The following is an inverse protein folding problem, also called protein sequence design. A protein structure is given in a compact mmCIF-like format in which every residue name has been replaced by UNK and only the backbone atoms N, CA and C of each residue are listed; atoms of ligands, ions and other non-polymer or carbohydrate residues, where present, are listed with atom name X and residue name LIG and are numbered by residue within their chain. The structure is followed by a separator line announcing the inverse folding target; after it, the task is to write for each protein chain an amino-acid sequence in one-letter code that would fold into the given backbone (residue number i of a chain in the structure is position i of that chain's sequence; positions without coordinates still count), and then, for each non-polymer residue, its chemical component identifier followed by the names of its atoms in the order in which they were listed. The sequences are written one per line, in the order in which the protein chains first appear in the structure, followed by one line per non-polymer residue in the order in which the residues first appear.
data_IF_886518726521
#
_entry.id   IF_886518726521
#
_cell.length_a   1.000
_cell.length_b   1.000
_cell.length_c   1.000
_cell.angle_alpha   90.00
_cell.angle_beta   90.00
_cell.angle_gamma   90.00
#
_symmetry.space_group_name_H-M   'P 1'
#
loop_
_entity.id
_entity.type
_entity.pdbx_description
1 polymer ?
#
# COMPACT_ATOMS: atom_id res chain seq x y z
N UNK A 1 7.30 -17.05 39.17
CA UNK A 1 7.20 -17.22 37.37
C UNK A 1 8.49 -16.44 37.38
N UNK A 2 8.93 -16.54 36.08
CA UNK A 2 9.73 -15.92 35.05
C UNK A 2 8.76 -15.14 34.77
N UNK A 3 9.44 -13.79 34.00
CA UNK A 3 8.06 -13.25 33.32
C UNK A 3 8.59 -14.05 31.54
N UNK A 4 7.66 -14.21 31.02
CA UNK A 4 7.19 -14.95 29.78
C UNK A 4 6.72 -14.07 28.49
N UNK A 5 7.31 -13.90 27.34
CA UNK A 5 6.56 -12.54 26.05
C UNK A 5 6.48 -14.31 24.80
N UNK A 6 5.55 -13.86 24.13
CA UNK A 6 5.03 -14.71 23.32
C UNK A 6 4.79 -13.78 21.80
N UNK A 7 4.92 -14.37 20.99
CA UNK A 7 4.17 -13.50 19.46
C UNK A 7 4.42 -14.50 18.50
N UNK A 8 3.71 -14.35 17.43
CA UNK A 8 3.10 -15.18 16.59
C UNK A 8 2.36 -16.26 16.25
N UNK A 9 2.11 -16.58 15.41
CA UNK A 9 1.42 -18.02 14.98
C UNK A 9 1.08 -19.16 15.06
N UNK A 10 0.52 -20.18 15.62
CA UNK A 10 1.23 -22.01 15.11
C UNK A 10 -0.50 -22.31 14.99
N UNK A 11 -0.27 -23.55 13.86
CA UNK A 11 -1.58 -24.29 14.19
C UNK A 11 -2.02 -25.32 12.64
N UNK A 12 -2.57 -25.89 12.50
CA UNK A 12 -2.77 -27.22 11.24
C UNK A 12 -2.59 -25.86 9.86
N UNK A 13 -3.62 -24.30 9.96
CA UNK A 13 -3.86 -23.94 8.72
C UNK A 13 -2.68 -22.44 8.31
N UNK A 14 -1.72 -22.71 9.61
CA UNK A 14 -0.31 -21.65 9.65
C UNK A 14 0.72 -21.80 8.59
N UNK A 15 1.15 -21.15 7.75
CA UNK A 15 1.65 -21.21 7.03
C UNK A 15 2.35 -19.50 6.69
N UNK A 16 4.02 -19.83 6.52
CA UNK A 16 5.05 -18.59 6.57
C UNK A 16 5.41 -18.18 7.46
N UNK A 17 4.82 -18.41 8.86
CA UNK A 17 4.78 -17.87 10.12
C UNK A 17 5.08 -19.07 11.26
N UNK A 18 5.54 -18.40 12.47
CA UNK A 18 6.22 -19.39 13.46
C UNK A 18 5.30 -18.91 15.03
N UNK A 19 5.14 -19.39 16.18
CA UNK A 19 5.22 -19.07 17.22
C UNK A 19 6.01 -19.24 18.17
N UNK A 20 6.64 -18.02 18.70
CA UNK A 20 7.80 -18.23 19.48
C UNK A 20 7.41 -17.68 21.19
N UNK A 21 7.78 -18.02 22.19
CA UNK A 21 7.97 -18.19 23.81
C UNK A 21 9.15 -18.14 23.89
N UNK A 22 9.31 -17.04 24.99
CA UNK A 22 11.01 -17.11 25.31
C UNK A 22 10.14 -16.52 27.34
N UNK A 23 11.24 -17.76 27.67
CA UNK A 23 11.06 -17.16 29.47
C UNK A 23 12.83 -17.24 30.03
N UNK A 24 12.59 -15.61 30.43
CA UNK A 24 14.03 -15.73 30.61
C UNK A 24 14.63 -16.48 32.00
N UNK A 25 15.79 -16.78 32.10
CA UNK A 25 16.60 -17.59 33.50
C UNK A 25 17.80 -16.87 33.65
N UNK A 26 17.90 -17.57 35.22
CA UNK A 26 18.99 -16.69 35.78
C UNK A 26 20.40 -17.41 35.71
N UNK A 27 20.23 -18.76 35.11
CA UNK A 27 21.31 -19.53 34.59
C UNK A 27 20.52 -20.60 33.23
N UNK A 28 21.61 -21.60 32.66
CA UNK A 28 21.98 -22.56 31.79
C UNK A 28 21.99 -22.18 30.33
N UNK A 29 22.21 -21.43 29.91
CA UNK A 29 22.27 -20.65 28.90
C UNK A 29 21.39 -20.69 28.28
N UNK A 30 21.38 -20.76 26.64
CA UNK A 30 20.02 -20.67 25.55
C UNK A 30 19.55 -21.65 25.33
N UNK A 31 18.65 -22.30 26.27
CA UNK A 31 18.01 -23.66 25.63
C UNK A 31 16.61 -23.23 24.69
N UNK A 32 16.79 -24.28 23.57
CA UNK A 32 15.87 -23.86 22.61
C UNK A 32 15.05 -25.46 22.45
N UNK A 33 13.54 -25.42 22.53
CA UNK A 33 12.85 -26.29 22.03
C UNK A 33 12.19 -25.91 20.46
N UNK A 34 12.85 -26.39 19.48
CA UNK A 34 12.54 -25.58 17.80
C UNK A 34 11.40 -26.94 17.66
N UNK A 35 10.08 -27.41 17.09
CA UNK A 35 9.56 -27.40 16.68
C UNK A 35 9.32 -27.49 15.17
N UNK A 36 9.83 -27.54 14.26
CA UNK A 36 9.55 -26.71 12.74
C UNK A 36 9.32 -27.97 11.77
N UNK A 37 8.21 -27.54 10.86
CA UNK A 37 8.11 -28.45 10.05
C UNK A 37 9.02 -28.60 8.72
N UNK A 38 9.93 -27.22 8.61
CA UNK A 38 11.48 -27.59 7.38
C UNK A 38 12.82 -28.27 8.39
N UNK A 39 12.32 -28.74 9.56
CA UNK A 39 13.84 -28.59 10.65
C UNK A 39 14.99 -29.71 9.86
N UNK A 40 14.26 -30.39 8.98
CA UNK A 40 15.81 -31.28 7.98
C UNK A 40 16.43 -30.73 7.26
N UNK A 41 15.96 -29.24 6.59
CA UNK A 41 16.57 -28.35 5.44
C UNK A 41 17.12 -27.03 5.94
N UNK A 42 16.19 -26.69 7.33
CA UNK A 42 16.47 -25.29 7.59
C UNK A 42 16.69 -25.26 9.17
N UNK A 43 16.91 -26.39 9.85
CA UNK A 43 16.75 -26.17 11.35
C UNK A 43 17.90 -25.51 11.95
N UNK A 44 19.44 -26.09 11.17
CA UNK A 44 20.52 -25.33 11.49
C UNK A 44 20.31 -23.97 11.32
N UNK A 45 20.20 -23.47 10.45
CA UNK A 45 20.19 -21.64 10.35
C UNK A 45 18.81 -20.92 11.56
N UNK A 46 17.94 -21.97 11.71
CA UNK A 46 16.66 -21.64 12.67
C UNK A 46 17.51 -20.91 13.88
N UNK A 47 18.31 -21.97 14.35
CA UNK A 47 18.92 -22.29 15.51
C UNK A 47 20.27 -21.46 15.75
N UNK A 48 21.16 -21.42 14.33
CA UNK A 48 21.54 -20.03 14.52
C UNK A 48 21.51 -18.92 14.89
N UNK A 49 19.81 -18.23 14.13
CA UNK A 49 19.43 -17.44 13.98
C UNK A 49 18.94 -16.75 15.66
N UNK A 50 18.41 -17.62 16.30
CA UNK A 50 17.82 -17.72 17.67
C UNK A 50 19.14 -16.87 18.55
N UNK A 51 20.49 -17.92 18.63
CA UNK A 51 21.76 -17.43 18.95
C UNK A 51 21.99 -16.37 18.84
N UNK A 52 22.26 -15.65 17.63
CA UNK A 52 22.25 -14.54 17.50
C UNK A 52 21.95 -13.15 17.70
N UNK A 53 20.58 -13.47 17.76
CA UNK A 53 19.20 -12.80 18.63
C UNK A 53 19.40 -12.73 19.62
N UNK A 54 19.69 -13.53 20.17
CA UNK A 54 19.31 -13.67 21.95
C UNK A 54 21.09 -12.38 22.48
N UNK A 55 22.15 -13.03 21.25
CA UNK A 55 23.83 -12.35 21.94
C UNK A 55 22.75 -10.79 21.95
N UNK A 56 22.13 -10.61 20.41
CA UNK A 56 22.08 -9.01 20.08
C UNK A 56 21.19 -8.10 21.30
N UNK A 57 20.00 -8.82 22.25
CA UNK A 57 19.68 -8.69 22.55
C UNK A 57 19.52 -8.88 24.39
N UNK A 58 21.44 -9.36 24.60
CA UNK A 58 21.95 -9.62 25.91
C UNK A 58 20.95 -10.45 26.40
N UNK A 59 20.43 -11.31 26.37
CA UNK A 59 19.75 -12.32 26.66
C UNK A 59 20.80 -14.00 26.95
N UNK A 60 21.61 -13.78 28.05
CA UNK A 60 22.52 -14.90 27.96
C UNK A 60 21.97 -16.56 28.80
N UNK A 61 20.83 -16.20 29.14
CA UNK A 61 20.20 -17.57 29.36
C UNK A 61 18.28 -17.39 29.91
N UNK A 62 18.04 -18.19 28.90
CA UNK A 62 16.92 -17.93 28.38
C UNK A 62 15.95 -19.59 28.00
N UNK A 63 14.96 -20.12 28.21
CA UNK A 63 14.39 -21.35 27.47
C UNK A 63 13.58 -20.70 26.22
N UNK A 64 13.57 -21.18 25.02
CA UNK A 64 12.65 -20.75 24.09
C UNK A 64 11.92 -22.06 23.08
N UNK A 65 10.70 -21.63 22.93
CA UNK A 65 9.79 -22.51 22.06
C UNK A 65 9.24 -21.64 21.32
N UNK A 66 10.19 -22.73 19.72
CA UNK A 66 9.51 -21.98 18.89
C UNK A 66 8.89 -23.45 18.30
N UNK A 67 7.48 -22.69 17.56
CA UNK A 67 6.86 -23.76 16.54
C UNK A 67 6.52 -23.12 15.17
N UNK A 68 7.33 -23.79 14.37
CA UNK A 68 7.61 -22.99 13.07
C UNK A 68 6.78 -24.08 12.28
N UNK A 69 6.25 -23.06 11.48
CA UNK A 69 5.68 -23.76 9.73
C UNK A 69 6.20 -22.75 8.54
N UNK A 70 7.18 -22.85 8.42
CA UNK A 70 7.97 -22.47 7.68
C UNK A 70 8.28 -21.29 7.05
N UNK A 71 8.38 -19.93 8.34
CA UNK A 71 8.53 -18.97 8.29
C UNK A 71 9.97 -18.65 7.86
N UNK A 72 10.08 -17.73 6.82
CA UNK A 72 11.54 -17.15 6.97
C UNK A 72 12.32 -16.60 7.73
N UNK A 73 13.73 -15.81 7.60
CA UNK A 73 14.30 -15.68 8.65
C UNK A 73 13.63 -14.14 9.02
N UNK A 74 13.82 -13.28 8.25
CA UNK A 74 12.69 -12.21 8.92
C UNK A 74 11.71 -11.97 9.82
N UNK A 75 10.63 -12.92 9.40
CA UNK A 75 9.64 -13.14 10.19
C UNK A 75 9.89 -14.20 11.43
N UNK A 76 10.90 -14.73 11.99
CA UNK A 76 11.40 -15.43 12.54
C UNK A 76 11.98 -14.28 13.85
N UNK A 77 12.72 -13.56 12.98
CA UNK A 77 13.63 -12.65 13.66
C UNK A 77 12.38 -11.50 14.03
N UNK A 78 11.47 -11.06 13.55
CA UNK A 78 10.34 -10.55 13.72
C UNK A 78 9.56 -10.91 15.30
N UNK A 79 9.60 -12.24 15.36
CA UNK A 79 8.61 -12.97 16.33
C UNK A 79 9.39 -13.11 17.27
N UNK A 80 10.88 -13.13 16.94
CA UNK A 80 11.91 -13.43 18.26
C UNK A 80 11.61 -12.03 18.98
N UNK A 81 12.15 -11.26 18.45
CA UNK A 81 12.17 -9.90 18.70
C UNK A 81 10.67 -9.12 19.97
N UNK A 82 9.73 -9.42 19.01
CA UNK A 82 8.36 -9.26 19.51
C UNK A 82 8.37 -10.01 20.85
N UNK A 83 8.80 -11.29 20.83
CA UNK A 83 8.18 -12.03 22.46
C UNK A 83 9.20 -11.34 23.03
N UNK A 84 10.51 -10.48 22.64
CA UNK A 84 11.58 -9.81 23.43
C UNK A 84 11.05 -8.63 24.03
N UNK A 85 10.54 -7.80 23.57
CA UNK A 85 10.04 -6.71 23.65
C UNK A 85 8.73 -6.87 24.62
N UNK A 86 7.84 -8.30 25.25
CA UNK A 86 7.01 -7.98 25.85
C UNK A 86 7.43 -8.24 27.43
N UNK A 87 8.65 -9.44 27.09
CA UNK A 87 9.28 -9.02 28.60
C UNK A 87 10.32 -7.77 29.25
N UNK A 88 9.84 -6.30 28.69
CA UNK A 88 10.19 -5.02 28.95
C UNK A 88 11.41 -4.61 28.90
N UNK A 89 11.79 -5.85 27.79
CA UNK A 89 13.77 -5.38 27.80
C UNK A 89 14.07 -4.39 26.24
N UNK A 90 14.88 -3.28 26.89
CA UNK A 90 15.47 -2.53 26.18
C UNK A 90 16.93 -3.09 25.30
N UNK A 91 16.89 -3.05 23.73
CA UNK A 91 18.05 -3.29 23.03
C UNK A 91 18.28 -2.67 22.03
N UNK A 92 19.14 -2.56 21.34
CA UNK A 92 19.80 -1.89 20.55
C UNK A 92 19.61 -2.39 19.29
N UNK A 93 18.89 -2.20 18.10
CA UNK A 93 18.20 -2.89 16.56
C UNK A 93 19.31 -3.13 15.73
N UNK A 94 20.74 -2.94 16.33
CA UNK A 94 21.31 -2.48 14.67
C UNK A 94 22.22 -3.85 14.15
N UNK A 95 21.48 -4.56 14.62
CA UNK A 95 21.98 -6.05 14.27
C UNK A 95 21.16 -7.62 13.35
N UNK A 96 20.07 -6.18 13.18
CA UNK A 96 19.06 -7.49 12.32
C UNK A 96 19.54 -7.89 11.24
N UNK A 97 19.06 -9.71 11.19
CA UNK A 97 19.60 -10.34 10.22
C UNK A 97 19.08 -9.79 8.66
N UNK A 98 19.97 -10.11 7.53
CA UNK A 98 19.82 -9.88 6.63
C UNK A 98 20.20 -8.61 6.31
N UNK A 99 21.02 -8.62 4.77
CA UNK A 99 21.43 -7.19 4.82
C UNK A 99 19.67 -6.51 3.74
N UNK A 100 20.01 -5.18 3.89
CA UNK A 100 18.75 -4.69 3.65
C UNK A 100 18.70 -4.48 1.75
N UNK A 101 17.84 -4.84 1.21
CA UNK A 101 18.04 -5.12 -0.01
C UNK A 101 17.93 -3.54 -0.68
N UNK A 102 18.11 -2.96 -1.90
CA UNK A 102 18.30 -2.34 -2.45
C UNK A 102 16.80 -2.38 -3.37
N UNK A 103 15.51 -1.47 -3.37
CA UNK A 103 14.63 -1.33 -3.85
C UNK A 103 14.78 -0.20 -5.21
N UNK A 104 13.89 -0.05 -6.42
CA UNK A 104 13.63 0.66 -6.81
C UNK A 104 12.88 2.02 -6.38
N UNK A 105 13.40 3.03 -6.18
CA UNK A 105 12.43 4.15 -5.53
C UNK A 105 11.29 4.64 -6.55
N UNK A 106 10.13 4.76 -5.32
CA UNK A 106 8.54 5.04 -6.87
C UNK A 106 8.96 6.46 -7.07
N UNK A 107 7.81 6.56 -8.28
CA UNK A 107 7.86 8.18 -9.02
C UNK A 107 7.02 8.33 -8.78
N UNK A 108 6.52 9.56 -8.25
CA UNK A 108 5.26 10.73 -8.36
C UNK A 108 4.03 10.35 -8.95
N UNK A 109 4.93 10.43 -10.87
CA UNK A 109 3.63 9.68 -12.00
C UNK A 109 3.11 8.49 -11.56
N UNK A 110 3.86 7.90 -11.86
CA UNK A 110 3.65 6.03 -11.03
C UNK A 110 2.05 6.11 -11.28
N UNK A 111 1.76 5.00 -11.99
CA UNK A 111 0.29 4.62 -12.48
C UNK A 111 0.01 3.58 -10.38
N UNK A 112 -1.31 3.74 -9.90
CA UNK A 112 -1.79 3.22 -8.49
C UNK A 112 -3.02 2.62 -8.81
N UNK A 113 -3.21 2.21 -10.15
CA UNK A 113 -4.94 1.61 -10.32
C UNK A 113 -5.16 0.41 -9.70
N UNK A 114 -4.29 -0.68 -9.07
CA UNK A 114 -4.40 -1.49 -8.18
C UNK A 114 -3.17 -1.44 -6.72
N UNK A 115 -4.17 -1.00 -5.95
CA UNK A 115 -3.36 -0.97 -4.91
C UNK A 115 -3.78 -2.66 -3.48
N UNK A 116 -3.03 -3.34 -3.46
CA UNK A 116 -3.50 -4.88 -2.69
C UNK A 116 -3.25 -4.68 -0.99
N UNK A 117 -4.40 -4.67 -0.24
CA UNK A 117 -4.44 -4.61 0.91
C UNK A 117 -4.04 -5.72 1.56
N UNK A 118 -2.84 -5.59 2.77
CA UNK A 118 -2.23 -6.99 3.49
C UNK A 118 -2.20 -6.82 5.12
N UNK A 119 -2.85 -7.83 5.55
CA UNK A 119 -2.83 -7.51 6.98
C UNK A 119 -1.07 -7.12 7.50
N UNK A 120 -0.52 -6.57 8.26
CA UNK A 120 0.66 -5.97 8.52
C UNK A 120 1.06 -7.16 9.67
N UNK A 121 0.36 -8.16 9.95
CA UNK A 121 0.58 -9.06 11.23
C UNK A 121 0.58 -10.73 10.19
N UNK A 122 0.09 -10.55 9.04
CA UNK A 122 0.18 -11.56 7.89
C UNK A 122 1.40 -11.88 7.24
N UNK A 123 2.77 -12.60 7.68
CA UNK A 123 4.00 -12.57 6.97
C UNK A 123 3.50 -13.88 5.64
N UNK A 124 2.66 -14.83 5.42
CA UNK A 124 2.35 -15.71 4.23
C UNK A 124 1.80 -14.70 3.41
N UNK A 125 1.20 -13.65 3.66
CA UNK A 125 0.27 -13.16 2.73
C UNK A 125 1.83 -12.07 2.03
N UNK A 126 2.17 -11.22 2.74
CA UNK A 126 3.41 -10.39 2.16
C UNK A 126 4.18 -11.24 0.93
N UNK A 127 4.62 -12.57 1.23
CA UNK A 127 5.36 -12.86 0.41
C UNK A 127 5.30 -13.24 -1.39
N UNK A 128 3.54 -13.86 -0.78
CA UNK A 128 3.12 -14.00 -1.87
C UNK A 128 2.67 -12.58 -3.31
N UNK A 129 2.41 -11.36 -2.19
CA UNK A 129 1.45 -10.72 -2.92
C UNK A 129 2.08 -9.85 -4.59
N UNK A 130 3.70 -9.56 -4.41
CA UNK A 130 4.19 -9.55 -5.68
C UNK A 130 3.71 -10.00 -6.79
N UNK A 131 3.93 -11.66 -6.71
CA UNK A 131 3.08 -12.36 -7.48
C UNK A 131 2.49 -12.07 -8.76
N UNK A 132 1.52 -11.15 -7.85
CA UNK A 132 0.02 -11.03 -8.54
C UNK A 132 0.45 -9.52 -9.37
N UNK A 133 1.18 -9.18 -9.40
CA UNK A 133 1.52 -7.78 -10.02
C UNK A 133 0.89 -6.60 -9.69
N UNK A 134 0.44 -6.10 -8.20
CA UNK A 134 -0.26 -4.97 -8.04
C UNK A 134 0.16 -3.80 -8.65
N UNK A 135 -0.15 -2.62 -8.64
CA UNK A 135 0.72 -1.49 -8.59
C UNK A 135 1.62 -0.95 -7.49
N UNK A 136 0.89 -1.33 -6.31
CA UNK A 136 1.11 -0.92 -5.00
C UNK A 136 0.55 -2.25 -4.08
N UNK A 137 1.54 -2.85 -2.96
CA UNK A 137 1.13 -3.36 -1.92
C UNK A 137 1.21 -2.19 -0.78
N UNK A 138 -0.22 -2.66 -0.18
CA UNK A 138 -0.92 -1.90 1.33
C UNK A 138 -0.24 -2.69 2.67
N UNK A 139 1.28 -2.61 3.07
CA UNK A 139 1.07 -3.22 4.59
C UNK A 139 0.28 -2.84 5.48
N UNK A 140 -0.73 -3.48 6.36
CA UNK A 140 -1.81 -2.63 6.89
C UNK A 140 -1.17 -2.31 8.53
N UNK A 141 -1.05 -1.69 9.52
CA UNK A 141 -0.70 -1.79 10.99
C UNK A 141 -2.48 -1.20 11.41
N UNK A 142 -3.33 -0.66 10.78
CA UNK A 142 -4.13 -0.37 11.40
C UNK A 142 -5.52 -0.78 11.37
N UNK A 143 -7.03 -0.78 10.55
CA UNK A 143 -8.04 -1.59 10.80
C UNK A 143 -7.81 -3.17 10.43
N UNK A 144 -7.06 -3.82 9.81
CA UNK A 144 -6.95 -5.43 9.59
C UNK A 144 -6.08 -5.62 10.88
N UNK A 145 -5.54 -5.17 11.90
CA UNK A 145 -4.67 -5.54 12.51
C UNK A 145 -5.19 -5.20 14.22
N UNK A 146 -5.54 -6.54 15.07
CA UNK A 146 -6.44 -6.21 16.17
C UNK A 146 -5.20 -5.38 17.27
N UNK A 147 -5.75 -4.87 18.14
CA UNK A 147 -5.05 -3.62 18.80
C UNK A 147 -3.90 -4.56 19.56
N UNK A 148 -3.68 -5.73 20.22
CA UNK A 148 -2.81 -6.46 21.17
C UNK A 148 -1.76 -6.94 20.13
N UNK A 149 -2.08 -6.83 19.00
CA UNK A 149 -0.60 -7.01 17.85
C UNK A 149 0.07 -6.06 17.00
N UNK A 150 -0.22 -4.84 17.30
CA UNK A 150 0.43 -3.65 16.41
C UNK A 150 1.39 -3.57 16.54
N UNK A 151 1.75 -4.14 18.00
CA UNK A 151 3.42 -3.73 18.26
C UNK A 151 4.20 -5.28 17.62
N UNK A 152 3.53 -6.29 17.42
CA UNK A 152 3.97 -7.06 16.25
C UNK A 152 3.83 -7.03 15.11
N UNK A 153 2.53 -6.59 15.05
CA UNK A 153 3.08 -6.27 13.16
C UNK A 153 3.63 -5.45 13.02
N UNK A 154 3.89 -4.11 13.68
CA UNK A 154 5.21 -2.80 13.50
C UNK A 154 6.41 -3.73 12.94
N UNK A 155 7.28 -4.42 13.91
CA UNK A 155 8.36 -5.34 13.82
C UNK A 155 8.04 -6.12 12.44
N UNK A 156 7.22 -6.76 12.26
CA UNK A 156 6.86 -7.31 10.80
C UNK A 156 6.63 -6.60 9.60
N UNK A 157 5.94 -5.55 9.28
CA UNK A 157 5.98 -4.84 8.16
C UNK A 157 7.91 -4.42 8.26
N UNK A 158 8.30 -3.95 9.20
CA UNK A 158 9.61 -3.41 9.08
C UNK A 158 10.52 -4.47 8.72
N UNK A 159 10.48 -5.38 9.19
CA UNK A 159 11.99 -6.37 8.87
C UNK A 159 11.03 -6.70 6.94
N UNK A 160 9.59 -7.08 6.84
CA UNK A 160 9.23 -7.02 5.11
C UNK A 160 9.99 -5.92 4.70
N UNK A 161 9.67 -4.52 4.70
CA UNK A 161 10.17 -3.67 3.98
C UNK A 161 11.98 -3.52 3.46
N UNK A 162 12.79 -3.89 4.49
CA UNK A 162 14.22 -4.49 4.49
C UNK A 162 14.55 -5.62 3.63
N UNK A 163 13.89 -6.62 3.13
CA UNK A 163 14.15 -7.94 2.57
C UNK A 163 13.02 -8.38 1.43
N UNK A 164 11.77 -8.08 1.34
CA UNK A 164 10.65 -8.39 1.07
C UNK A 164 10.61 -7.98 -0.36
N UNK A 165 11.06 -8.70 -1.61
CA UNK A 165 11.18 -8.17 -2.88
C UNK A 165 9.38 -8.10 -3.43
N UNK A 166 9.22 -6.98 -3.58
CA UNK A 166 7.62 -6.60 -4.30
C UNK A 166 7.24 -6.81 -5.66
N UNK A 167 8.31 -7.00 -6.55
CA UNK A 167 8.65 -7.07 -8.08
C UNK A 167 7.97 -5.88 -8.65
N UNK A 168 8.86 -5.18 -8.18
CA UNK A 168 8.26 -3.36 -8.54
C UNK A 168 7.19 -2.93 -8.31
N UNK A 169 6.04 -3.31 -7.31
CA UNK A 169 4.66 -2.71 -7.17
C UNK A 169 5.65 -1.86 -5.59
N UNK A 170 4.77 -0.94 -5.81
CA UNK A 170 5.05 0.35 -4.53
C UNK A 170 4.75 -0.16 -3.04
N UNK A 171 5.86 -0.24 -2.38
CA UNK A 171 5.60 -0.46 -1.03
C UNK A 171 4.80 0.54 -0.21
N UNK A 172 3.96 0.35 0.23
CA UNK A 172 2.97 1.23 0.87
C UNK A 172 2.89 0.79 2.69
N UNK A 173 2.76 1.69 3.21
CA UNK A 173 2.67 1.57 4.74
C UNK A 173 1.26 2.32 5.15
N UNK A 174 0.09 1.44 5.09
CA UNK A 174 -0.98 2.59 6.06
C UNK A 174 -0.68 2.08 7.47
N UNK A 175 -0.09 3.69 8.19
CA UNK A 175 -0.30 3.71 9.57
C UNK A 175 -1.07 4.02 10.24
N UNK A 176 -1.60 3.74 12.00
CA UNK A 176 -2.65 3.89 12.39
C UNK A 176 -2.93 5.16 12.35
N UNK A 177 -4.45 5.34 13.00
CA UNK A 177 -4.98 6.52 13.07
C UNK A 177 -3.81 7.48 14.33
N UNK A 178 -3.73 9.16 14.01
CA UNK A 178 -2.98 10.00 14.54
C UNK A 178 -4.18 10.17 16.03
N UNK A 179 -3.02 10.35 17.21
CA UNK A 179 -1.79 10.31 17.07
C UNK A 179 -0.76 9.03 17.08
N UNK A 180 -1.61 7.70 17.04
CA UNK A 180 -0.83 6.82 17.39
C UNK A 180 -0.36 6.24 16.20
N UNK A 181 -0.43 6.80 14.76
CA UNK A 181 0.65 6.73 13.98
C UNK A 181 1.72 7.02 13.70
N UNK A 182 2.01 8.34 14.55
CA UNK A 182 3.22 9.12 14.42
C UNK A 182 4.43 8.24 15.42
N UNK A 183 4.06 7.18 15.86
CA UNK A 183 4.97 6.08 16.60
C UNK A 183 5.00 4.86 15.53
N UNK A 184 4.50 4.75 14.55
CA UNK A 184 4.21 4.07 13.89
C UNK A 184 5.56 4.39 12.91
N UNK A 185 6.36 5.77 12.30
CA UNK A 185 7.16 6.45 11.52
C UNK A 185 8.09 5.87 12.02
N UNK A 186 8.77 6.34 13.39
CA UNK A 186 9.56 6.02 14.05
C UNK A 186 10.03 4.96 13.68
N UNK A 187 9.37 3.52 13.46
CA UNK A 187 10.42 2.33 12.92
C UNK A 187 10.05 2.32 11.42
N UNK A 188 9.19 2.59 10.49
CA UNK A 188 8.94 2.26 9.21
C UNK A 188 9.65 3.19 8.38
N UNK A 189 9.99 4.80 8.65
CA UNK A 189 10.56 5.41 7.56
C UNK A 189 11.99 5.18 7.48
N UNK A 190 12.96 4.81 8.42
CA UNK A 190 14.30 4.29 8.40
C UNK A 190 14.18 3.04 7.52
N UNK A 191 13.38 2.33 7.67
CA UNK A 191 13.23 1.15 6.49
C UNK A 191 12.77 1.78 5.00
N UNK A 192 12.98 3.18 4.33
CA UNK A 192 12.84 3.86 3.41
C UNK A 192 11.34 2.80 2.55
N UNK A 193 10.00 3.07 3.04
CA UNK A 193 8.43 2.65 2.04
C UNK A 193 9.16 3.75 1.29
N UNK A 194 7.87 3.18 0.22
CA UNK A 194 7.54 4.47 -0.84
C UNK A 194 6.60 5.64 -0.31
N UNK A 195 5.54 5.02 0.11
CA UNK A 195 4.27 5.49 0.54
C UNK A 195 3.38 5.36 1.73
N UNK A 196 3.32 6.70 2.65
CA UNK A 196 2.52 6.13 4.01
C UNK A 196 0.74 6.88 3.51
N UNK A 197 0.12 5.62 3.90
CA UNK A 197 -1.53 6.39 3.89
C UNK A 197 -1.62 6.49 5.33
N UNK A 198 -2.14 7.62 5.73
CA UNK A 198 -2.74 8.12 6.81
C UNK A 198 -4.65 7.84 6.66
N UNK A 199 -4.41 7.22 7.60
CA UNK A 199 -6.30 6.82 7.93
C UNK A 199 -7.10 8.04 8.36
N UNK A 200 -8.19 8.42 8.12
CA UNK A 200 -9.14 8.80 8.76
C UNK A 200 -8.43 10.09 9.05
N UNK A 201 -8.29 11.15 8.21
CA UNK A 201 -7.95 12.64 7.90
C UNK A 201 -8.94 12.99 7.70
N UNK A 202 -9.15 13.89 9.10
CA UNK A 202 -10.15 15.29 8.99
C UNK A 202 -9.36 16.85 9.07
N UNK A 203 -8.11 16.87 9.24
CA UNK A 203 -7.42 18.38 9.55
C UNK A 203 -6.41 18.28 8.00
N UNK A 204 -5.76 18.91 7.31
CA UNK A 204 -4.66 19.12 7.25
C UNK A 204 -3.47 19.24 7.90
N UNK A 205 -3.39 19.71 9.12
CA UNK A 205 -2.59 19.98 10.38
C UNK A 205 -2.05 18.09 10.29
N UNK A 206 -3.13 17.30 10.22
CA UNK A 206 -2.29 16.04 10.83
C UNK A 206 -1.64 15.39 9.45
N UNK A 207 -1.63 15.64 8.37
CA UNK A 207 -1.01 15.61 6.94
C UNK A 207 0.46 16.00 7.52
N UNK A 208 0.51 17.80 7.60
CA UNK A 208 1.65 18.03 8.27
C UNK A 208 2.98 17.16 9.13
N UNK A 209 1.96 17.15 10.00
CA UNK A 209 2.43 16.27 11.80
C UNK A 209 3.12 15.32 11.12
N UNK A 210 2.76 14.24 9.77
CA UNK A 210 3.16 13.07 9.56
C UNK A 210 4.49 13.38 8.59
N UNK A 211 4.49 14.67 8.02
CA UNK A 211 5.30 15.05 6.71
C UNK A 211 6.23 15.67 7.30
N UNK A 212 6.77 16.50 9.32
CA UNK A 212 7.18 16.90 9.48
C UNK A 212 8.11 15.91 10.49
N UNK A 213 7.17 14.78 10.85
CA UNK A 213 7.93 13.72 11.72
C UNK A 213 8.88 12.98 10.75
N UNK A 214 8.68 12.77 9.68
CA UNK A 214 9.07 11.79 8.18
C UNK A 214 10.27 12.62 8.25
N UNK A 215 10.46 14.39 7.75
CA UNK A 215 11.30 15.04 7.69
C UNK A 215 12.65 14.89 8.61
N UNK A 216 12.09 14.97 10.33
CA UNK A 216 12.36 14.51 11.65
C UNK A 216 13.41 13.61 11.68
N UNK A 217 12.83 12.45 11.17
CA UNK A 217 13.58 10.94 11.18
C UNK A 217 14.53 10.93 10.14
N UNK A 218 14.45 11.56 8.58
CA UNK A 218 15.14 11.33 7.39
C UNK A 218 14.61 12.72 6.23
N UNK A 219 15.85 13.58 6.79
CA UNK A 219 15.78 14.57 6.33
C UNK A 219 15.73 15.08 4.45
N UNK A 220 16.40 13.72 3.81
CA UNK A 220 16.44 13.07 2.81
C UNK A 220 15.66 12.68 2.32
N UNK A 221 14.40 12.16 3.01
CA UNK A 221 12.91 11.37 2.60
C UNK A 221 12.52 11.66 1.27
N UNK A 222 12.07 11.01 0.44
CA UNK A 222 11.82 10.85 -0.99
C UNK A 222 10.19 9.78 -0.23
N UNK A 223 9.81 10.02 0.54
CA UNK A 223 8.46 9.19 0.65
C UNK A 223 7.00 9.85 0.75
N UNK A 224 6.44 9.15 -0.23
CA UNK A 224 5.30 9.96 -0.31
C UNK A 224 3.96 9.90 0.32
N UNK A 225 3.01 10.72 0.39
CA UNK A 225 1.66 10.85 1.33
C UNK A 225 0.50 9.97 0.69
N UNK A 226 -0.48 9.60 1.20
CA UNK A 226 -1.67 9.24 0.63
C UNK A 226 -2.94 9.26 1.45
N UNK A 227 -3.63 10.88 1.67
CA UNK A 227 -4.87 10.65 2.89
C UNK A 227 -6.12 10.17 2.33
N UNK A 228 -6.34 9.04 3.58
CA UNK A 228 -7.67 8.54 3.20
C UNK A 228 -8.94 9.02 3.78
N UNK A 229 -9.95 9.83 3.25
CA UNK A 229 -10.87 10.36 3.10
C UNK A 229 -11.84 9.01 4.09
N UNK A 230 -12.42 9.27 5.21
CA UNK A 230 -13.70 8.35 5.67
C UNK A 230 -14.23 9.06 6.50
N UNK A 231 -14.54 10.12 6.84
CA UNK A 231 -15.52 11.16 7.73
C UNK A 231 -16.20 11.92 6.42
N UNK A 232 -17.61 12.67 6.59
CA UNK A 232 -18.05 13.80 6.58
C UNK A 232 -17.01 15.11 6.27
N UNK A 233 -16.77 15.35 7.53
CA UNK A 233 -15.91 16.39 7.94
C UNK A 233 -14.21 16.32 6.47
N UNK A 234 -13.57 15.22 6.70
CA UNK A 234 -12.16 14.58 6.00
C UNK A 234 -13.48 14.86 4.26
N UNK A 235 -14.07 14.86 4.39
CA UNK A 235 -14.66 15.18 2.71
C UNK A 235 -15.09 16.00 2.04
N UNK A 236 -15.68 17.28 3.67
CA UNK A 236 -15.96 18.86 3.07
C UNK A 236 -14.51 19.61 3.15
N UNK A 237 -13.29 18.67 3.73
CA UNK A 237 -11.88 19.77 3.51
C UNK A 237 -10.92 18.90 3.02
N UNK A 238 -11.51 18.28 1.83
CA UNK A 238 -10.28 17.27 1.22
C UNK A 238 -9.62 18.03 -0.12
N UNK A 239 -10.00 19.52 0.01
CA UNK A 239 -8.68 20.22 -0.92
C UNK A 239 -7.88 20.94 0.24
N UNK A 240 -7.96 21.08 1.10
CA UNK A 240 -6.93 21.84 2.27
C UNK A 240 -6.22 20.06 2.72
N UNK A 241 -6.95 19.35 2.50
CA UNK A 241 -6.15 18.07 2.84
C UNK A 241 -4.85 17.66 1.68
N UNK A 242 -5.72 17.68 0.46
CA UNK A 242 -4.66 17.33 -0.73
C UNK A 242 -3.68 18.20 -0.83
N UNK A 243 -3.76 19.47 -0.42
CA UNK A 243 -2.91 20.36 -0.92
C UNK A 243 -1.91 20.62 0.54
N UNK A 244 -1.89 20.07 1.63
CA UNK A 244 -1.27 20.21 2.92
C UNK A 244 -0.09 19.84 2.85
N UNK A 245 0.40 18.92 2.31
CA UNK A 245 2.05 18.63 1.56
C UNK A 245 1.98 18.50 0.10
N UNK A 246 3.37 18.91 0.03
CA UNK A 246 4.27 18.34 -1.91
C UNK A 246 4.42 17.28 -1.83
N UNK A 247 4.51 16.40 -0.64
CA UNK A 247 4.52 14.75 -0.88
C UNK A 247 3.34 14.05 -0.78
N UNK A 248 2.18 14.92 -0.93
CA UNK A 248 0.79 14.32 -1.70
C UNK A 248 0.91 13.72 -2.93
N UNK A 249 0.97 12.51 -3.26
CA UNK A 249 0.85 12.19 -4.53
C UNK A 249 -0.68 11.85 -4.89
N UNK A 250 -1.30 11.35 -4.02
CA UNK A 250 -2.86 11.04 -4.08
C UNK A 250 -3.23 10.67 -3.18
N UNK A 251 -4.72 10.74 -3.04
CA UNK A 251 -6.07 10.53 -2.15
C UNK A 251 -6.85 9.49 -2.21
N UNK A 252 -7.05 9.00 -1.11
CA UNK A 252 -8.02 7.65 -1.11
C UNK A 252 -9.53 8.29 -0.38
N UNK A 253 -10.60 7.19 -0.68
CA UNK A 253 -11.39 7.35 -0.26
C UNK A 253 -12.30 6.26 0.55
N UNK A 254 -12.20 5.91 1.80
CA UNK A 254 -12.43 4.88 2.34
C UNK A 254 -14.52 4.69 2.84
N UNK A 255 -14.88 4.26 2.08
CA UNK A 255 -16.53 3.88 1.72
C UNK A 255 -16.93 3.47 3.00
N UNK A 256 -16.69 2.57 3.54
CA UNK A 256 -17.42 1.45 4.81
C UNK A 256 -17.54 2.88 6.09
N UNK A 257 -16.29 3.29 6.36
CA UNK A 257 -16.23 3.84 7.10
C UNK A 257 -16.83 5.22 7.21
N UNK A 258 -16.99 5.93 6.22
CA UNK A 258 -17.62 6.73 5.68
C UNK A 258 -19.13 6.93 5.77
N UNK A 259 -19.34 5.62 5.33
CA UNK A 259 -20.98 5.56 5.09
C UNK A 259 -21.35 5.23 6.67
N UNK A 260 -21.00 4.36 8.15
CA UNK A 260 -21.21 4.29 9.23
C UNK A 260 -20.93 5.91 9.50
N UNK A 261 -20.36 6.84 9.52
CA UNK A 261 -20.11 8.15 9.88
C UNK A 261 -21.30 9.11 9.25
N UNK A 262 -21.50 8.86 8.49
CA UNK A 262 -23.05 9.55 7.69
C UNK A 262 -23.98 8.67 8.26
N UNK A 263 -24.34 7.37 8.85
CA UNK A 263 -24.91 6.42 9.04
C UNK A 263 -26.08 6.40 8.14
N UNK A 264 -25.26 5.90 6.80
CA UNK A 264 -26.40 5.22 6.47
C UNK A 264 -25.54 3.81 5.83
N UNK A 265 -26.12 3.32 4.93
CA UNK A 265 -25.96 1.80 4.37
C UNK A 265 -25.22 2.37 3.18
N UNK A 266 -24.23 1.46 2.42
CA UNK A 266 -24.53 1.72 1.21
C UNK A 266 -24.97 0.61 0.33
N UNK A 267 -24.98 1.30 -1.10
CA UNK A 267 -25.88 0.58 -1.91
C UNK A 267 -24.95 0.30 -3.49
N UNK A 268 -25.27 -0.98 -4.26
CA UNK A 268 -25.10 -0.70 -5.47
C UNK A 268 -25.13 0.48 -6.71
N UNK A 269 -26.05 1.56 -6.23
CA UNK A 269 -26.44 2.57 -6.77
C UNK A 269 -25.51 3.38 -6.77
N UNK A 270 -24.61 3.26 -5.07
CA UNK A 270 -23.74 4.82 -4.75
C UNK A 270 -24.37 5.62 -4.74
N UNK A 271 -25.50 6.23 -4.62
CA UNK A 271 -25.90 7.62 -4.36
C UNK A 271 -25.97 7.89 -3.02
N UNK A 272 -25.60 7.30 -2.05
CA UNK A 272 -25.01 8.26 -0.51
C UNK A 272 -23.84 8.49 -0.71
N UNK A 273 -22.72 8.01 -1.48
CA UNK A 273 -21.43 8.49 -1.64
C UNK A 273 -20.90 9.38 -2.65
N UNK A 274 -22.14 9.48 -3.38
CA UNK A 274 -21.89 10.07 -4.65
C UNK A 274 -21.08 11.51 -4.67
N UNK A 275 -21.65 12.47 -3.39
CA UNK A 275 -21.06 13.63 -3.20
C UNK A 275 -19.94 13.68 -2.68
N UNK A 276 -19.44 12.78 -1.87
CA UNK A 276 -18.37 12.50 -1.49
C UNK A 276 -17.11 12.19 -2.30
N UNK A 277 -17.42 11.34 -3.20
CA UNK A 277 -16.74 10.56 -4.54
C UNK A 277 -16.41 11.89 -5.41
N UNK A 278 -17.70 12.44 -5.58
CA UNK A 278 -17.15 14.03 -6.74
C UNK A 278 -16.15 14.85 -6.12
N UNK A 279 -16.69 15.49 -4.76
CA UNK A 279 -15.98 16.27 -4.16
C UNK A 279 -14.18 16.16 -3.75
N UNK A 280 -14.17 14.72 -3.66
CA UNK A 280 -12.98 14.06 -3.45
C UNK A 280 -11.83 14.21 -4.87
N UNK A 281 -12.71 13.65 -5.64
CA UNK A 281 -11.82 13.64 -7.30
C UNK A 281 -11.68 15.01 -7.35
N UNK A 282 -12.47 16.12 -7.50
CA UNK A 282 -12.52 17.92 -7.60
C UNK A 282 -11.07 18.00 -6.77
N UNK A 283 -11.04 18.26 -6.25
CA UNK A 283 -9.97 18.44 -4.60
C UNK A 283 -8.74 17.56 -5.44
N UNK A 284 -8.66 16.42 -5.65
CA UNK A 284 -7.41 15.93 -5.96
C UNK A 284 -7.30 16.79 -7.49
N UNK A 285 -7.72 16.23 -8.47
CA UNK A 285 -7.60 17.32 -9.52
C UNK A 285 -6.98 18.79 -9.46
N UNK A 286 -7.62 19.29 -8.47
CA UNK A 286 -7.37 20.75 -8.28
C UNK A 286 -5.83 21.30 -8.01
N UNK A 287 -5.80 19.86 -7.13
CA UNK A 287 -4.18 19.76 -6.54
C UNK A 287 -3.38 19.28 -7.18
N UNK A 288 -3.49 18.41 -7.94
CA UNK A 288 -2.66 17.68 -9.20
C UNK A 288 -2.26 16.62 -8.37
N UNK A 289 -2.91 15.63 -7.58
CA UNK A 289 -2.72 14.53 -7.53
C UNK A 289 -3.61 13.66 -7.80
N UNK A 290 -3.83 12.12 -7.49
CA UNK A 290 -4.44 11.15 -8.11
C UNK A 290 -5.73 10.61 -7.01
N UNK A 291 -6.43 10.72 -7.29
CA UNK A 291 -7.91 10.30 -7.09
C UNK A 291 -8.16 9.29 -7.14
N UNK A 292 -7.97 8.20 -5.82
CA UNK A 292 -8.28 6.69 -5.58
C UNK A 292 -9.59 6.31 -5.01
N UNK A 293 -10.30 5.28 -5.70
CA UNK A 293 -11.67 5.05 -5.11
C UNK A 293 -11.45 3.83 -3.79
N UNK A 294 -12.23 3.63 -3.20
CA UNK A 294 -12.88 2.67 -1.66
C UNK A 294 -12.57 1.29 -2.77
N UNK A 295 -12.18 0.12 -1.59
CA UNK A 295 -12.18 -1.11 -2.03
C UNK A 295 -13.87 -1.75 -2.34
N UNK A 296 -14.00 -2.56 -3.43
CA UNK A 296 -14.70 -3.41 -3.85
C UNK A 296 -14.63 -4.65 -2.58
N UNK A 297 -16.10 -4.81 -1.77
CA UNK A 297 -15.92 -6.07 -0.84
C UNK A 297 -16.31 -7.35 -1.19
N UNK A 298 -16.90 -7.42 -2.25
CA UNK A 298 -17.69 -8.61 -3.06
C UNK A 298 -16.59 -9.21 -3.96
N UNK A 299 -15.37 -10.46 -3.37
CA UNK A 299 -14.57 -10.74 -4.29
C UNK A 299 -14.96 -11.52 -4.72
N UNK A 300 -16.30 -12.21 -4.99
CA UNK A 300 -16.47 -13.30 -5.89
C UNK A 300 -17.23 -13.15 -7.57
N UNK A 301 -17.59 -11.29 -7.35
CA UNK A 301 -18.65 -10.85 -8.15
C UNK A 301 -17.81 -9.81 -9.15
N UNK A 302 -16.78 -10.69 -9.75
CA UNK A 302 -16.48 -10.04 -10.92
C UNK A 302 -17.07 -8.93 -11.63
N UNK A 303 -18.17 -9.15 -12.05
CA UNK A 303 -19.55 -8.32 -12.56
C UNK A 303 -19.95 -7.00 -11.94
N UNK A 304 -20.05 -6.88 -10.91
CA UNK A 304 -20.23 -6.07 -10.22
C UNK A 304 -18.77 -5.05 -9.94
N UNK A 305 -17.36 -5.84 -10.15
CA UNK A 305 -16.32 -5.17 -9.78
C UNK A 305 -16.16 -4.61 -11.17
N UNK A 306 -16.36 -5.19 -11.98
CA UNK A 306 -15.86 -4.17 -13.64
C UNK A 306 -16.68 -2.70 -13.90
N UNK A 307 -18.66 -3.22 -13.65
CA UNK A 307 -19.04 -2.38 -13.43
C UNK A 307 -18.82 -1.40 -12.24
N UNK A 308 -18.17 -0.90 -11.41
CA UNK A 308 -17.28 -0.04 -10.57
C UNK A 308 -16.71 0.14 -10.97
N UNK A 309 -15.41 -0.25 -11.56
CA UNK A 309 -14.41 0.37 -12.21
C UNK A 309 -14.54 1.15 -13.29
N UNK A 310 -15.63 1.00 -14.38
CA UNK A 310 -16.24 1.57 -15.49
C UNK A 310 -16.51 3.08 -14.83
N UNK A 311 -17.45 2.72 -13.22
CA UNK A 311 -18.39 3.70 -13.14
C UNK A 311 -17.11 5.40 -12.48
N UNK A 312 -16.01 4.12 -11.68
CA UNK A 312 -15.07 4.89 -10.87
C UNK A 312 -14.22 5.94 -11.81
N UNK A 313 -13.97 5.37 -13.33
CA UNK A 313 -13.05 5.84 -13.62
C UNK A 313 -13.21 7.24 -14.78
N UNK A 314 -15.16 6.63 -14.60
CA UNK A 314 -16.15 7.77 -15.51
C UNK A 314 -16.10 9.24 -14.64
N UNK A 315 -15.84 8.62 -13.22
CA UNK A 315 -15.85 9.70 -12.82
C UNK A 315 -14.88 10.84 -12.57
N UNK A 316 -13.48 10.21 -12.76
CA UNK A 316 -12.33 10.85 -12.87
C UNK A 316 -11.31 10.09 -11.91
N UNK A 317 -11.52 8.97 -11.06
CA UNK A 317 -10.60 8.56 -10.34
C UNK A 317 -9.57 7.54 -11.12
N UNK A 318 -8.58 7.40 -10.76
CA UNK A 318 -7.15 6.84 -11.07
C UNK A 318 -6.43 5.42 -10.47
N UNK A 319 -7.89 4.94 -9.81
CA UNK A 319 -7.06 3.53 -9.19
C UNK A 319 -7.98 3.32 -8.35
N UNK A 320 -8.61 2.12 -7.64
CA UNK A 320 -8.80 1.30 -6.44
C UNK A 320 -8.05 0.61 -5.44
N UNK A 321 -8.97 0.46 -4.08
CA UNK A 321 -8.19 -0.41 -3.51
C UNK A 321 -8.22 -1.89 -3.63
N UNK A 322 -7.61 -3.14 -3.66
CA UNK A 322 -8.20 -4.31 -3.88
C UNK A 322 -7.69 -4.99 -2.26
N UNK A 323 -8.75 -5.91 -2.35
CA UNK A 323 -8.70 -7.13 -0.73
C UNK A 323 -8.16 -8.56 -1.32
N UNK A 324 -8.25 -8.72 -2.90
CA UNK A 324 -7.80 -10.09 -2.99
C UNK A 324 -7.44 -9.50 -4.50
N UNK A 325 -6.23 -10.60 -4.66
CA UNK A 325 -5.50 -10.42 -5.82
C UNK A 325 -6.09 -11.05 -7.08
N UNK A 326 -7.44 -11.27 -7.25
CA UNK A 326 -8.16 -11.92 -8.45
C UNK A 326 -8.66 -10.55 -8.96
N UNK A 327 -8.75 -9.75 -8.58
CA UNK A 327 -9.55 -8.18 -8.23
C UNK A 327 -8.14 -7.52 -9.24
N UNK A 328 -6.73 -7.50 -9.22
CA UNK A 328 -6.01 -6.88 -10.17
C UNK A 328 -6.20 -6.80 -11.77
N UNK A 329 -6.24 -8.42 -11.85
CA UNK A 329 -6.02 -8.25 -13.60
C UNK A 329 -7.01 -7.25 -13.61
N UNK A 330 -8.78 -7.77 -13.14
CA UNK A 330 -9.83 -7.35 -13.53
C UNK A 330 -9.84 -5.20 -13.37
N UNK A 331 -8.97 -4.83 -12.32
CA UNK A 331 -8.81 -3.41 -12.55
C UNK A 331 -8.21 -2.78 -13.30
N UNK A 332 -7.07 -3.33 -13.56
CA UNK A 332 -5.82 -3.44 -14.63
C UNK A 332 -6.39 -2.85 -15.94
N UNK A 333 -7.10 -3.74 -16.20
CA UNK A 333 -7.64 -4.28 -17.65
C UNK A 333 -8.90 -2.99 -17.92
N UNK A 334 -10.16 -2.45 -16.71
CA UNK A 334 -10.92 -1.73 -17.27
C UNK A 334 -10.26 0.02 -17.17
N UNK A 335 -9.18 -0.07 -16.10
CA UNK A 335 -8.41 1.36 -16.15
C UNK A 335 -7.81 1.32 -17.17
N UNK A 336 -7.20 0.41 -18.03
CA UNK A 336 -6.49 0.67 -19.42
C UNK A 336 -7.67 1.41 -20.18
N UNK A 337 -6.70 2.03 -21.79
CA UNK A 337 -8.13 2.79 -22.52
C UNK A 337 -8.17 1.52 -23.81
N UNK A 338 -8.94 1.78 -24.24
CA UNK A 338 -9.81 0.34 -24.91
C UNK A 338 -8.57 1.06 -26.29
N UNK A 339 -8.80 -0.25 -27.65
CA UNK A 339 -9.06 0.02 -28.39
C UNK A 339 -9.31 1.62 -29.24
N UNK A 340 -11.04 1.24 -28.63
CA UNK A 340 -12.04 2.26 -29.48
C UNK A 340 -11.27 3.81 -28.73
N UNK A 341 -11.00 3.74 -28.07
CA UNK A 341 -10.54 5.09 -26.84
C UNK A 341 -9.63 5.44 -27.37
N UNK A 342 -8.19 4.88 -27.99
CA UNK A 342 -7.53 4.96 -28.38
C UNK A 342 -7.19 5.39 -29.70
N UNK A 343 -8.05 4.93 -30.65
CA UNK A 343 -7.86 5.43 -32.19
C UNK A 343 -9.08 6.62 -32.48
N UNK A 344 -10.26 6.40 -31.50
CA UNK A 344 -10.40 7.63 -31.55
C UNK A 344 -9.94 8.91 -30.85
N UNK A 345 -8.96 9.08 -29.59
CA UNK A 345 -8.47 9.45 -29.28
C UNK A 345 -7.00 10.46 -30.71
N UNK A 346 -6.37 9.13 -31.32
CA UNK A 346 -5.79 9.28 -32.28
C UNK A 346 -6.20 10.59 -33.18
N UNK A 347 -7.12 9.91 -33.62
CA UNK A 347 -8.02 10.97 -34.91
C UNK A 347 -8.42 12.12 -34.51
N UNK A 348 -8.74 12.46 -33.45
CA UNK A 348 -8.98 13.64 -32.62
C UNK A 348 -7.61 14.56 -32.54
N UNK A 349 -6.30 13.77 -32.35
CA UNK A 349 -5.11 15.09 -32.03
C UNK A 349 -4.87 15.14 -33.72
N UNK A 350 -5.11 14.19 -34.30
CA UNK A 350 -4.61 14.12 -35.82
C UNK A 350 -5.30 15.36 -36.90
N UNK A 351 -6.56 15.58 -36.22
CA UNK A 351 -7.30 16.59 -36.87
C UNK A 351 -7.09 17.83 -36.44
N UNK A 352 -7.07 17.81 -35.11
CA UNK A 352 -6.49 19.25 -34.68
C UNK A 352 -5.31 20.04 -35.20
N UNK A 353 -4.21 18.57 -35.56
CA UNK A 353 -3.04 18.98 -35.64
C UNK A 353 -3.01 19.74 -37.42
N UNK A 354 -4.12 18.95 -38.37
CA UNK A 354 -4.17 19.26 -39.49
C UNK A 354 -4.95 21.00 -39.35
N UNK A 355 -5.59 20.72 -38.40
CA UNK A 355 -6.28 22.39 -38.42
C UNK A 355 -5.68 23.73 -38.09
N UNK A 356 -5.03 23.45 -36.99
CA UNK A 356 -3.87 24.31 -36.63
C UNK A 356 -3.01 24.70 -37.75
N UNK A 357 -2.07 23.60 -38.40
CA UNK A 357 -1.78 23.82 -39.50
C UNK A 357 -2.29 24.81 -40.68
N UNK A 358 -3.93 24.77 -40.60
CA UNK A 358 -4.89 25.92 -41.44
C UNK A 358 -4.71 26.86 -41.21
N UNK A 359 -4.26 27.09 -40.06
CA UNK A 359 -4.76 28.41 -38.73
C UNK A 359 -6.00 28.42 -38.29
N UNK A 360 -6.59 27.23 -38.63
CA UNK A 360 -8.35 26.61 -37.43
C UNK A 360 -7.89 26.74 -36.18
N UNK A 361 -8.79 27.25 -35.52
CA UNK A 361 -8.51 26.82 -33.58
C UNK A 361 -9.43 25.75 -33.36
N UNK A 362 -10.89 25.47 -34.16
CA UNK A 362 -11.51 24.23 -34.38
C UNK A 362 -12.09 23.66 -35.30
N UNK A 363 -11.96 22.32 -35.31
CA UNK A 363 -12.15 21.34 -36.83
C UNK A 363 -13.67 20.72 -36.45
N UNK A 364 -14.26 20.41 -37.15
CA UNK A 364 -15.27 19.23 -36.86
C UNK A 364 -15.05 17.74 -37.59
N UNK A 365 -15.08 16.63 -36.83
CA UNK A 365 -15.01 15.83 -36.90
C UNK A 365 -16.14 14.30 -36.82
N UNK A 366 -16.54 13.70 -37.79
CA UNK A 366 -17.90 13.74 -38.20
C UNK A 366 -19.06 14.94 -37.63
N UNK A 367 -19.81 14.78 -36.58
CA UNK A 367 -20.71 15.43 -35.95
C UNK A 367 -20.46 16.39 -34.54
N UNK A 368 -18.84 15.97 -34.29
CA UNK A 368 -18.40 16.92 -33.10
C UNK A 368 -17.50 17.81 -33.63
N UNK A 369 -17.58 18.63 -32.77
CA UNK A 369 -16.87 19.59 -32.61
C UNK A 369 -15.57 19.49 -31.77
N UNK A 370 -14.12 19.61 -32.04
CA UNK A 370 -12.53 20.12 -31.69
C UNK A 370 -12.24 21.08 -31.15
N UNK A 371 -12.35 21.24 -30.01
CA UNK A 371 -11.25 22.07 -29.24
C UNK A 371 -10.30 22.20 -28.52
N UNK A 372 -9.45 23.00 -28.25
CA UNK A 372 -8.14 22.43 -27.14
C UNK A 372 -8.36 21.80 -26.02
N UNK A 373 -9.72 21.68 -25.25
CA UNK A 373 -10.06 20.96 -24.04
C UNK A 373 -10.49 19.57 -24.60
N UNK A 374 -11.04 18.80 -25.67
CA UNK A 374 -11.49 17.91 -26.51
C UNK A 374 -10.06 17.35 -27.30
N UNK A 375 -8.97 17.98 -26.83
CA UNK A 375 -7.65 17.37 -27.53
C UNK A 375 -6.77 17.00 -26.36
N UNK A 376 -6.58 18.14 -25.36
CA UNK A 376 -6.04 17.72 -23.92
C UNK A 376 -6.63 16.36 -23.65
N UNK A 377 -7.94 16.13 -23.43
CA UNK A 377 -8.29 14.75 -22.87
C UNK A 377 -8.18 13.84 -24.30
N UNK A 378 -8.07 13.86 -25.13
CA UNK A 378 -7.45 12.92 -26.20
C UNK A 378 -5.92 12.31 -26.19
N UNK A 379 -5.00 13.49 -26.04
CA UNK A 379 -3.88 13.69 -25.45
C UNK A 379 -3.33 12.74 -24.22
N UNK A 380 -4.16 12.85 -22.80
CA UNK A 380 -4.29 12.57 -21.80
C UNK A 380 -4.56 10.52 -21.97
N UNK A 381 -5.31 10.27 -23.16
CA UNK A 381 -5.71 8.80 -23.17
C UNK A 381 -4.44 8.33 -23.79
N UNK A 382 -3.98 8.53 -24.54
CA UNK A 382 -2.81 8.71 -25.30
C UNK A 382 -1.62 8.12 -24.50
N UNK A 383 -0.87 8.84 -24.10
CA UNK A 383 -0.01 9.66 -22.66
C UNK A 383 -0.23 8.41 -22.07
N UNK A 384 -1.50 7.77 -21.03
CA UNK A 384 -1.67 6.61 -20.76
C UNK A 384 -1.67 5.41 -21.11
N UNK A 385 -1.79 5.24 -22.53
CA UNK A 385 -1.59 4.25 -23.58
C UNK A 385 -0.30 3.90 -23.56
N UNK A 386 0.60 5.01 -24.04
CA UNK A 386 2.48 4.36 -23.62
C UNK A 386 3.04 4.32 -22.88
N UNK A 387 2.47 4.81 -21.84
CA UNK A 387 2.85 4.72 -20.57
C UNK A 387 2.46 3.31 -19.97
N UNK A 388 1.29 2.85 -20.35
CA UNK A 388 0.75 1.55 -20.17
C UNK A 388 1.71 0.20 -21.31
N UNK A 389 2.73 0.88 -21.92
CA UNK A 389 3.03 0.14 -23.61
C UNK A 389 1.90 -0.33 -24.37
N UNK A 390 0.92 0.33 -24.01
CA UNK A 390 -0.55 -0.27 -25.51
C UNK A 390 -0.20 -0.17 -26.41
N UNK A 391 0.27 1.36 -26.78
CA UNK A 391 0.94 2.30 -27.73
C UNK A 391 2.01 2.92 -27.59
N UNK A 392 2.98 2.41 -29.07
CA UNK A 392 4.03 2.82 -28.97
C UNK A 392 4.04 4.41 -29.00
N UNK A 393 5.23 5.06 -28.41
CA UNK A 393 5.63 6.41 -28.38
C UNK A 393 5.69 6.91 -29.56
N UNK A 394 6.11 6.39 -31.14
CA UNK A 394 5.96 6.53 -32.20
C UNK A 394 4.84 6.63 -33.29
N UNK A 395 3.48 6.53 -32.15
CA UNK A 395 2.34 5.98 -32.90
C UNK A 395 1.76 7.26 -34.08
N UNK A 396 2.13 8.33 -33.90
CA UNK A 396 2.25 9.55 -34.84
C UNK A 396 2.89 9.09 -36.36
N UNK A 397 4.08 7.87 -36.20
CA UNK A 397 4.94 7.83 -37.37
C UNK A 397 4.66 6.65 -38.14
N UNK A 398 3.97 5.74 -37.23
CA UNK A 398 3.76 3.90 -37.95
C UNK A 398 2.36 4.09 -38.42
N UNK A 399 2.27 4.00 -39.73
CA UNK A 399 1.16 3.16 -40.17
C UNK A 399 1.18 1.30 -40.13
N UNK A 400 1.19 1.12 -39.27
CA UNK A 400 1.60 -0.65 -39.47
C UNK A 400 -0.17 -1.09 -38.12
#
# INVERSE_FOLDING_TARGET
MGKTGSAGNHGGRIRSDCFVQIEIKNSGGVVLDLQSRVDALYGKSIRKLVLIMMGNFGIPNAEILIRDSGALEFVLAARIEAAVKKLGKSYIVSDLPGDPAEFPVSDRGRFRFTRLYLPGNSPGMMLNAGVHKPDGIILDLEDSVALAVKDDARILVRNALRIVDFYGAERMVRINQLPGGLADLDVIIPQKPDLILIPKVEDPEEIKAVDEKILEISPDSTVFLMPILESAMGIERAFEIASASPNNVAMAIGLEDYSADMGVQRTEAGAESLYARSRMVNACKASGIQAIDSVYSDVDNETGLRATVKKSKAMGFEGMGCIHPRQIPVIQEEFTPTSDEIERAKAIVLAFEEAEQRGQAVVSLGSKMIDPPVVKRAQRTIDLAIQMHVVSENWRTKNE
#
